data_IF_426342489278
#
_entry.id   IF_426342489278
#
_cell.length_a   1.000
_cell.length_b   1.000
_cell.length_c   1.000
_cell.angle_alpha   90.00
_cell.angle_beta   90.00
_cell.angle_gamma   90.00
#
_symmetry.space_group_name_H-M   'P 1'
#
loop_
_entity.id
_entity.type
_entity.pdbx_description
1 polymer ?
#
# COMPACT_ATOMS: atom_id res chain seq x y z
N UNK A 1 15.47 34.36 3.83
CA UNK A 1 14.88 34.02 5.48
C UNK A 1 15.17 32.22 5.17
N UNK A 2 16.08 32.08 6.15
CA UNK A 2 16.43 30.92 6.18
C UNK A 2 14.85 29.83 6.87
N UNK A 3 14.91 28.75 6.28
CA UNK A 3 13.57 28.18 6.95
C UNK A 3 14.60 27.24 7.98
N UNK A 4 14.28 26.97 8.96
CA UNK A 4 14.74 26.18 10.04
C UNK A 4 14.08 24.56 9.31
N UNK A 5 15.03 24.49 9.11
CA UNK A 5 14.14 22.19 9.34
C UNK A 5 13.65 22.19 10.61
N UNK A 6 12.61 21.32 10.54
CA UNK A 6 11.66 20.75 11.87
C UNK A 6 12.42 19.65 12.38
N UNK A 7 13.59 20.52 13.30
CA UNK A 7 14.64 19.18 14.01
C UNK A 7 13.57 18.13 15.23
N UNK A 8 12.97 17.48 14.76
CA UNK A 8 12.72 16.34 15.87
C UNK A 8 12.63 14.76 15.07
N UNK A 9 13.54 13.90 15.15
CA UNK A 9 14.06 12.65 14.95
C UNK A 9 12.78 11.99 16.08
N UNK A 10 11.98 11.44 15.68
CA UNK A 10 10.82 10.17 16.07
C UNK A 10 11.31 9.48 15.49
N UNK A 11 12.35 8.50 15.55
CA UNK A 11 13.18 7.68 14.66
C UNK A 11 11.58 5.94 15.40
N UNK A 12 11.13 5.75 14.87
CA UNK A 12 9.65 5.09 15.11
C UNK A 12 10.51 3.26 14.89
N UNK A 13 10.37 2.43 16.03
CA UNK A 13 10.79 0.61 15.03
C UNK A 13 10.02 0.29 15.09
N UNK A 14 9.74 -0.32 13.68
CA UNK A 14 9.29 -1.17 13.68
C UNK A 14 9.56 -2.65 13.80
N UNK A 15 9.22 -3.65 14.30
CA UNK A 15 9.62 -5.25 14.40
C UNK A 15 8.92 -6.30 13.83
N UNK A 16 9.17 -6.76 12.74
CA UNK A 16 8.71 -7.63 12.06
C UNK A 16 9.64 -8.96 12.23
N UNK A 17 8.89 -10.52 12.02
CA UNK A 17 9.72 -11.71 12.53
C UNK A 17 10.64 -11.88 10.91
N UNK A 18 11.44 -12.48 11.34
CA UNK A 18 12.75 -12.87 10.16
C UNK A 18 12.29 -13.79 9.15
N UNK A 19 12.47 -14.08 7.87
CA UNK A 19 11.59 -15.28 7.05
C UNK A 19 12.20 -16.43 7.88
N UNK A 20 11.38 -16.80 7.69
CA UNK A 20 11.38 -18.27 8.14
C UNK A 20 11.03 -19.48 6.80
N UNK A 21 12.41 -20.30 6.70
CA UNK A 21 11.96 -21.10 5.83
C UNK A 21 11.02 -22.33 5.46
N UNK A 22 10.41 -22.00 6.56
CA UNK A 22 8.70 -23.29 6.74
C UNK A 22 7.74 -22.11 6.36
N UNK A 23 7.78 -22.64 4.82
CA UNK A 23 6.16 -22.27 4.05
C UNK A 23 4.81 -23.04 4.85
N UNK A 24 4.47 -22.22 5.65
CA UNK A 24 2.85 -22.35 6.14
C UNK A 24 2.56 -23.16 4.97
N UNK A 25 1.51 -24.39 5.12
CA UNK A 25 0.73 -25.56 4.49
C UNK A 25 -0.53 -24.61 3.74
N UNK A 26 -0.26 -24.46 2.15
CA UNK A 26 -0.92 -23.24 1.39
C UNK A 26 -2.36 -24.03 1.26
N UNK A 27 -3.38 -23.43 2.03
CA UNK A 27 -4.51 -24.34 1.99
C UNK A 27 -5.88 -23.91 1.03
N UNK A 28 -5.27 -22.46 0.15
CA UNK A 28 -6.21 -21.83 -0.65
C UNK A 28 -5.08 -21.86 -2.38
N UNK A 29 -5.79 -22.81 -3.27
CA UNK A 29 -5.11 -23.14 -4.50
C UNK A 29 -5.73 -21.97 -5.29
N UNK A 30 -6.60 -20.60 -5.28
CA UNK A 30 -6.38 -19.96 -5.53
C UNK A 30 -6.62 -18.40 -5.51
N UNK A 31 -5.50 -18.14 -5.21
CA UNK A 31 -5.55 -16.34 -5.01
C UNK A 31 -6.42 -15.33 -5.88
N UNK A 32 -6.95 -14.42 -5.42
CA UNK A 32 -7.65 -13.18 -6.03
C UNK A 32 -6.28 -13.06 -6.97
N UNK A 33 -6.70 -12.78 -7.75
CA UNK A 33 -4.88 -11.95 -8.56
C UNK A 33 -4.93 -10.58 -8.26
N UNK A 34 -3.73 -9.93 -8.47
CA UNK A 34 -3.38 -8.80 -7.88
C UNK A 34 -4.66 -7.52 -9.10
N UNK A 35 -5.46 -7.08 -7.92
CA UNK A 35 -5.77 -5.95 -8.45
C UNK A 35 -6.60 -6.02 -10.08
N UNK A 36 -7.71 -6.17 -10.40
CA UNK A 36 -8.36 -6.05 -11.93
C UNK A 36 -8.43 -4.31 -12.20
N UNK A 37 -7.80 -3.75 -12.02
CA UNK A 37 -8.27 -2.61 -12.33
C UNK A 37 -7.99 -2.01 -13.52
N UNK A 38 -8.62 -1.51 -14.36
CA UNK A 38 -8.14 -1.85 -15.97
C UNK A 38 -7.48 -0.67 -16.18
N UNK A 39 -6.05 -0.59 -16.81
CA UNK A 39 -5.42 0.53 -17.50
C UNK A 39 -5.75 1.79 -17.93
N UNK A 40 -6.90 2.20 -18.44
CA UNK A 40 -7.93 3.12 -18.92
C UNK A 40 -8.27 3.99 -18.10
N UNK A 41 -8.75 3.15 -16.63
CA UNK A 41 -8.87 3.77 -15.56
C UNK A 41 -7.73 4.53 -14.78
N UNK A 42 -6.62 3.84 -14.77
CA UNK A 42 -5.73 4.23 -14.38
C UNK A 42 -5.00 5.37 -14.67
N UNK A 43 -5.01 5.71 -16.27
CA UNK A 43 -4.48 6.70 -16.96
C UNK A 43 -5.74 7.66 -17.18
N UNK A 44 -7.13 7.47 -17.09
CA UNK A 44 -8.11 8.70 -16.88
C UNK A 44 -7.88 9.45 -15.37
N UNK A 45 -7.27 8.38 -13.91
CA UNK A 45 -6.76 9.29 -12.95
C UNK A 45 -5.58 9.92 -12.61
N UNK A 46 -4.99 9.30 -13.98
CA UNK A 46 -3.29 9.95 -13.68
C UNK A 46 -3.47 11.23 -14.26
N UNK A 47 -4.50 11.56 -15.66
CA UNK A 47 -4.88 12.64 -16.51
C UNK A 47 -5.26 13.27 -15.79
N UNK A 48 -6.03 13.16 -14.47
CA UNK A 48 -6.99 14.03 -14.00
C UNK A 48 -8.70 14.34 -15.25
N UNK A 49 -8.55 13.40 -15.81
CA UNK A 49 -9.47 13.48 -16.65
C UNK A 49 -11.11 13.28 -16.52
N UNK A 50 -11.98 14.17 -16.45
CA UNK A 50 -13.15 14.05 -16.42
C UNK A 50 -13.44 13.54 -17.57
N UNK A 51 -13.28 13.81 -18.40
CA UNK A 51 -13.94 13.54 -20.15
C UNK A 51 -13.66 12.80 -20.55
N UNK A 52 -12.27 11.90 -20.15
CA UNK A 52 -11.76 10.66 -20.95
C UNK A 52 -12.07 9.40 -20.10
N UNK A 53 -13.04 9.85 -18.55
CA UNK A 53 -13.43 8.76 -17.62
C UNK A 53 -14.79 8.70 -18.51
N UNK A 54 -15.35 9.40 -18.09
CA UNK A 54 -17.36 9.88 -18.83
C UNK A 54 -17.31 9.03 -20.70
N UNK A 55 -16.54 9.67 -21.26
CA UNK A 55 -16.06 8.16 -22.53
C UNK A 55 -16.24 7.14 -22.58
N UNK A 56 -15.45 7.02 -21.79
CA UNK A 56 -15.64 5.17 -21.14
C UNK A 56 -16.58 4.69 -20.41
N UNK A 57 -17.10 5.38 -19.35
CA UNK A 57 -17.90 5.04 -18.52
C UNK A 57 -18.94 6.16 -18.39
N UNK A 58 -20.14 6.17 -19.59
CA UNK A 58 -21.34 7.00 -19.58
C UNK A 58 -22.32 6.85 -18.36
N UNK A 59 -22.47 5.59 -18.01
CA UNK A 59 -23.28 5.15 -16.70
C UNK A 59 -22.91 6.33 -15.36
N UNK A 60 -22.00 6.80 -15.46
CA UNK A 60 -21.26 7.67 -14.05
C UNK A 60 -22.23 9.29 -14.66
N UNK A 61 -22.70 9.70 -15.66
CA UNK A 61 -23.86 10.64 -16.27
C UNK A 61 -25.17 10.32 -15.33
N UNK A 62 -25.16 8.51 -15.00
CA UNK A 62 -26.58 8.45 -15.01
C UNK A 62 -26.75 8.39 -14.03
N UNK A 63 -28.32 8.79 -13.59
CA UNK A 63 -29.09 8.83 -11.98
C UNK A 63 -28.87 6.90 -11.49
N UNK A 64 -28.86 7.10 -10.21
CA UNK A 64 -28.28 5.58 -10.02
C UNK A 64 -29.59 4.91 -9.85
N UNK A 65 -29.31 3.69 -10.51
CA UNK A 65 -30.66 2.68 -10.75
C UNK A 65 -30.47 1.56 -10.59
N UNK A 66 -31.13 0.40 -10.08
CA UNK A 66 -31.34 -1.12 -9.88
C UNK A 66 -30.13 -1.64 -10.97
N UNK A 67 -30.50 -0.99 -12.49
CA UNK A 67 -29.54 -1.42 -13.75
C UNK A 67 -28.05 -1.22 -14.02
N UNK A 68 -28.03 0.46 -13.24
CA UNK A 68 -26.70 0.67 -13.17
C UNK A 68 -25.65 0.48 -12.17
N UNK A 69 -26.29 0.45 -11.38
CA UNK A 69 -25.62 -0.08 -9.77
C UNK A 69 -24.36 -0.58 -10.05
N UNK A 70 -24.45 -1.87 -10.41
CA UNK A 70 -23.52 -2.60 -10.01
C UNK A 70 -21.96 -2.00 -11.22
N UNK A 71 -22.64 -1.48 -12.34
CA UNK A 71 -21.24 -0.76 -13.38
C UNK A 71 -20.79 0.45 -12.37
N UNK A 72 -21.62 1.50 -11.70
CA UNK A 72 -21.24 2.67 -11.23
C UNK A 72 -20.24 1.88 -9.80
N UNK A 73 -20.95 1.31 -9.01
CA UNK A 73 -19.74 0.89 -8.09
C UNK A 73 -18.68 0.55 -8.36
N UNK A 74 -18.39 -0.67 -9.31
CA UNK A 74 -17.37 -1.25 -9.73
C UNK A 74 -16.46 0.11 -9.98
N UNK A 75 -16.57 0.90 -11.11
CA UNK A 75 -15.96 1.75 -11.28
C UNK A 75 -15.56 2.75 -10.27
N UNK A 76 -16.64 2.93 -9.03
CA UNK A 76 -16.01 3.90 -7.91
C UNK A 76 -14.69 3.01 -7.04
N UNK A 77 -15.22 1.72 -7.20
CA UNK A 77 -14.16 1.13 -6.52
C UNK A 77 -12.97 0.65 -7.42
N UNK A 78 -12.74 1.02 -8.40
CA UNK A 78 -11.53 0.98 -8.86
C UNK A 78 -10.52 2.45 -9.07
N UNK A 79 -11.61 3.19 -8.85
CA UNK A 79 -10.81 4.78 -8.37
C UNK A 79 -10.66 4.51 -6.67
N UNK A 80 -11.53 4.12 -6.02
CA UNK A 80 -10.60 3.90 -4.85
C UNK A 80 -9.47 2.89 -4.70
N UNK A 81 -9.34 1.73 -5.41
CA UNK A 81 -8.18 1.61 -5.15
C UNK A 81 -7.17 1.59 -5.73
N UNK A 82 -6.60 2.45 -7.09
CA UNK A 82 -5.83 3.76 -7.48
C UNK A 82 -5.57 4.25 -6.58
N UNK A 83 -6.49 5.07 -5.96
CA UNK A 83 -6.43 6.41 -4.79
C UNK A 83 -5.36 5.40 -3.52
N UNK A 84 -5.77 4.32 -3.42
CA UNK A 84 -5.28 3.78 -1.83
C UNK A 84 -3.78 3.00 -2.30
N UNK A 85 -3.80 2.98 -4.11
CA UNK A 85 -2.13 2.48 -4.47
C UNK A 85 -1.24 3.51 -4.25
N UNK A 86 -2.05 4.45 -5.00
CA UNK A 86 -0.99 5.92 -4.21
C UNK A 86 -1.25 6.36 -2.87
N UNK A 87 -1.82 6.42 -2.12
CA UNK A 87 -1.55 6.49 -0.73
C UNK A 87 -0.69 5.66 0.23
N UNK A 88 -0.35 4.09 -0.29
CA UNK A 88 0.33 3.06 0.30
C UNK A 88 1.65 3.29 -0.38
N UNK A 89 1.73 4.11 -1.51
CA UNK A 89 3.47 4.27 -1.87
C UNK A 89 4.02 5.25 -0.75
N UNK A 90 3.25 6.25 -0.11
CA UNK A 90 3.77 6.31 1.15
C UNK A 90 4.75 6.05 2.02
N UNK A 91 4.02 4.80 2.01
CA UNK A 91 4.85 4.00 3.12
C UNK A 91 6.19 2.98 2.77
N UNK A 92 6.71 3.33 1.73
CA UNK A 92 7.45 2.72 0.54
C UNK A 92 8.85 3.37 1.24
N UNK A 93 9.84 2.43 1.70
CA UNK A 93 10.89 2.58 2.39
C UNK A 93 12.16 2.44 1.40
N UNK A 94 13.19 3.39 0.77
CA UNK A 94 14.23 2.89 0.20
C UNK A 94 15.40 2.78 0.55
N UNK A 95 16.82 1.97 0.54
CA UNK A 95 17.67 2.03 1.72
C UNK A 95 17.78 2.06 2.96
N UNK A 96 16.57 1.30 3.67
CA UNK A 96 16.77 0.61 4.78
C UNK A 96 17.56 -0.02 4.78
N UNK A 97 17.84 -0.11 6.31
CA UNK A 97 18.54 -1.09 7.06
C UNK A 97 18.25 -1.80 7.96
N UNK A 98 17.84 -3.37 7.73
CA UNK A 98 17.63 -4.25 8.54
C UNK A 98 18.45 -4.75 9.95
N UNK A 99 17.69 -4.36 10.82
CA UNK A 99 18.72 -5.04 11.94
C UNK A 99 18.25 -6.07 12.52
N UNK A 100 19.24 -7.22 12.68
CA UNK A 100 18.83 -8.35 13.13
C UNK A 100 18.87 -8.67 14.68
N UNK A 101 17.67 -8.54 15.18
CA UNK A 101 17.43 -9.46 16.82
C UNK A 101 16.60 -10.65 17.20
N UNK A 102 17.51 -11.63 17.44
CA UNK A 102 17.12 -13.02 17.37
C UNK A 102 16.12 -13.38 16.20
N UNK A 103 15.26 -13.56 16.67
CA UNK A 103 13.87 -13.96 15.65
C UNK A 103 13.58 -13.13 14.52
N UNK A 104 13.80 -11.88 15.13
CA UNK A 104 13.15 -10.74 14.29
C UNK A 104 14.03 -9.81 13.03
N UNK A 105 13.58 -9.02 12.79
CA UNK A 105 14.04 -7.73 12.51
C UNK A 105 13.32 -6.56 12.75
N UNK A 106 14.23 -5.57 12.79
CA UNK A 106 13.86 -4.27 13.14
C UNK A 106 14.32 -3.07 12.18
N UNK A 107 13.51 -2.27 11.81
CA UNK A 107 13.63 -0.99 10.94
C UNK A 107 13.48 0.58 11.78
N UNK A 108 13.98 1.12 11.20
CA UNK A 108 13.86 2.32 11.96
C UNK A 108 12.87 3.39 10.40
N UNK A 109 11.78 3.96 10.86
CA UNK A 109 10.98 4.51 10.15
C UNK A 109 10.82 6.07 10.44
N UNK A 110 11.13 6.82 9.45
CA UNK A 110 10.98 8.22 10.20
C UNK A 110 9.13 8.34 10.27
N UNK A 111 9.08 9.43 10.61
CA UNK A 111 7.42 10.12 10.53
C UNK A 111 6.01 8.96 10.72
N UNK A 112 6.45 8.00 11.40
CA UNK A 112 5.18 6.79 10.84
C UNK A 112 3.95 7.23 11.31
N UNK A 113 4.31 8.38 12.70
CA UNK A 113 2.80 9.21 13.49
C UNK A 113 2.37 9.82 12.30
N UNK A 114 3.33 10.17 11.33
CA UNK A 114 2.40 11.05 10.22
C UNK A 114 1.09 10.53 9.08
N UNK A 115 1.56 8.96 8.55
CA UNK A 115 1.00 8.49 7.64
C UNK A 115 -0.35 7.91 8.18
N UNK A 116 -1.08 8.07 7.18
CA UNK A 116 -2.32 7.90 7.01
C UNK A 116 -3.09 7.24 5.76
N UNK A 117 -4.08 5.87 6.34
CA UNK A 117 -4.02 5.40 8.12
C UNK A 117 -2.74 5.38 8.51
N UNK A 118 -2.81 4.73 9.94
CA UNK A 118 -1.89 4.83 11.01
C UNK A 118 -1.39 3.71 10.43
N UNK A 119 -0.33 3.31 10.60
CA UNK A 119 0.13 1.78 10.73
C UNK A 119 0.29 0.86 12.06
N UNK A 120 -0.26 -0.38 12.46
CA UNK A 120 -0.88 -0.90 13.30
C UNK A 120 -0.02 -2.31 13.09
N UNK A 121 -0.03 -2.93 14.58
CA UNK A 121 0.43 -4.26 14.51
C UNK A 121 -0.86 -5.34 13.93
N UNK A 122 0.43 -6.42 13.29
CA UNK A 122 -0.49 -7.41 12.28
C UNK A 122 -0.59 -6.65 10.79
N UNK A 123 -0.72 -5.62 10.84
CA UNK A 123 -0.14 -5.06 9.30
C UNK A 123 0.65 -6.22 8.09
N UNK A 124 1.13 -6.15 7.12
CA UNK A 124 1.83 -6.64 6.58
C UNK A 124 2.85 -5.79 5.98
N UNK A 125 4.14 -6.13 6.18
CA UNK A 125 5.14 -5.82 5.26
C UNK A 125 5.78 -6.50 3.87
N UNK A 126 6.55 -5.99 3.02
CA UNK A 126 7.25 -6.89 2.09
C UNK A 126 7.99 -5.65 2.41
N UNK A 127 9.24 -6.91 1.64
CA UNK A 127 10.49 -6.22 1.67
C UNK A 127 11.07 -6.60 1.26
N UNK A 128 11.96 -6.22 0.11
CA UNK A 128 12.62 -6.56 -1.23
C UNK A 128 14.17 -6.46 -0.75
N UNK A 129 14.94 -7.59 -1.04
CA UNK A 129 16.44 -7.91 -0.54
C UNK A 129 17.18 -6.98 -2.04
N UNK A 130 16.57 -6.45 -3.47
CA UNK A 130 16.93 -6.11 -3.83
C UNK A 130 16.53 -5.21 -5.03
N UNK A 131 16.40 -4.21 -5.69
CA UNK A 131 15.70 -3.52 -6.59
C UNK A 131 14.69 -3.79 -7.79
N UNK A 132 15.17 -5.36 -7.66
CA UNK A 132 14.89 -6.24 -9.02
C UNK A 132 13.40 -6.72 -8.41
N UNK A 133 12.79 -6.44 -7.62
CA UNK A 133 11.80 -7.00 -6.85
C UNK A 133 11.94 -8.71 -6.73
N UNK A 134 13.18 -9.28 -6.78
CA UNK A 134 12.93 -11.21 -7.05
C UNK A 134 13.05 -11.35 -5.29
N UNK A 135 13.49 -11.37 -4.54
CA UNK A 135 13.52 -12.10 -3.71
C UNK A 135 12.69 -11.08 -2.77
N UNK A 136 12.00 -11.53 -1.83
CA UNK A 136 10.52 -10.57 -1.36
C UNK A 136 10.56 -11.35 0.05
N UNK A 137 10.74 -11.25 0.89
CA UNK A 137 10.00 -11.31 1.88
C UNK A 137 8.70 -10.30 2.88
N UNK A 138 7.81 -11.23 3.14
CA UNK A 138 6.28 -10.87 3.54
C UNK A 138 6.10 -11.34 4.66
N UNK A 139 6.05 -10.80 5.94
CA UNK A 139 5.28 -10.47 7.09
C UNK A 139 4.77 -9.41 7.92
N UNK A 140 4.05 -9.87 9.20
CA UNK A 140 3.12 -8.74 9.82
C UNK A 140 4.22 -8.32 10.91
N UNK A 141 3.55 -7.00 11.16
CA UNK A 141 3.99 -6.19 12.19
C UNK A 141 3.82 -6.67 13.38
N UNK A 142 4.78 -7.15 13.95
CA UNK A 142 4.77 -7.91 15.46
C UNK A 142 4.63 -6.54 16.60
N UNK A 143 5.71 -5.79 16.38
CA UNK A 143 5.50 -4.36 17.65
C UNK A 143 5.61 -3.35 17.12
N UNK A 144 5.31 -2.25 17.81
CA UNK A 144 5.29 -0.94 17.04
C UNK A 144 5.70 -0.39 18.25
N UNK A 145 7.29 0.59 18.11
CA UNK A 145 8.14 1.15 19.30
C UNK A 145 7.99 2.96 18.76
N UNK A 146 7.45 3.45 19.60
CA UNK A 146 6.99 4.61 19.02
C UNK A 146 7.66 5.70 20.38
N UNK A 147 8.39 6.76 19.80
CA UNK A 147 9.34 7.75 20.62
C UNK A 147 8.34 8.99 20.50
#
# INVERSE_FOLDING_TARGET
MKKQLPTINKENVIVFPAPRHDRAPFFVPHRIGSSMVPPEVRESFRQQSLRLLLKLHPSLLQELYSGNYVNRFKISLWFEEVQNEIMRSEYDLQGVVLQSSEDCYSITVPGLKEFHPPVRTGDIVNIYRSPNYKEMFEGPIKKIILD
#
